data_IF_821648359646
#
_entry.id   IF_821648359646
#
_cell.length_a   1.000
_cell.length_b   1.000
_cell.length_c   1.000
_cell.angle_alpha   90.00
_cell.angle_beta   90.00
_cell.angle_gamma   90.00
#
_symmetry.space_group_name_H-M   'P 1'
#
loop_
_entity.id
_entity.type
_entity.pdbx_description
1 polymer ?
#
# COMPACT_ATOMS: atom_id res chain seq x y z
N UNK A 1 -14.50 -24.53 -20.69
CA UNK A 1 -14.94 -24.59 -19.76
C UNK A 1 -14.01 -23.59 -18.98
N UNK A 2 -14.15 -22.23 -18.98
CA UNK A 2 -12.91 -21.47 -18.09
C UNK A 2 -13.23 -21.26 -16.45
N UNK A 3 -12.00 -21.85 -15.46
CA UNK A 3 -12.81 -21.65 -14.59
C UNK A 3 -12.34 -20.32 -14.37
N UNK A 4 -13.40 -19.75 -13.52
CA UNK A 4 -13.33 -18.40 -13.57
C UNK A 4 -12.45 -18.30 -11.86
N UNK A 5 -11.22 -17.62 -11.89
CA UNK A 5 -10.06 -16.64 -11.14
C UNK A 5 -11.31 -16.49 -9.92
N UNK A 6 -11.08 -17.32 -8.86
CA UNK A 6 -12.09 -16.46 -7.78
C UNK A 6 -11.17 -15.09 -7.15
N UNK A 7 -11.62 -14.28 -7.19
CA UNK A 7 -10.44 -13.26 -6.71
C UNK A 7 -10.66 -13.10 -5.19
N UNK A 8 -9.98 -12.85 -4.89
CA UNK A 8 -9.68 -13.13 -2.95
C UNK A 8 -10.37 -12.18 -2.30
N UNK A 9 -11.23 -11.46 -3.13
CA UNK A 9 -12.27 -10.36 -2.57
C UNK A 9 -13.86 -11.77 -2.22
N UNK A 10 -13.76 -12.61 -3.16
CA UNK A 10 -14.69 -13.14 -2.97
C UNK A 10 -14.69 -14.21 -1.35
N UNK A 11 -13.30 -14.49 -0.83
CA UNK A 11 -13.39 -15.24 0.13
C UNK A 11 -13.26 -14.72 1.70
N UNK A 12 -12.87 -13.40 1.53
CA UNK A 12 -13.26 -12.77 2.66
C UNK A 12 -14.47 -12.55 3.37
N UNK A 13 -15.10 -12.25 2.44
CA UNK A 13 -17.11 -12.03 2.53
C UNK A 13 -17.27 -13.20 2.63
N UNK A 14 -17.11 -14.44 1.61
CA UNK A 14 -17.66 -15.38 2.08
C UNK A 14 -17.41 -16.36 3.95
N UNK A 15 -15.81 -15.52 4.27
CA UNK A 15 -15.73 -16.32 5.42
C UNK A 15 -16.87 -15.19 6.47
N UNK A 16 -16.87 -14.17 6.34
CA UNK A 16 -17.83 -13.44 6.84
C UNK A 16 -19.69 -14.26 6.96
N UNK A 17 -19.89 -14.89 6.08
CA UNK A 17 -20.73 -15.46 5.75
C UNK A 17 -21.06 -16.58 6.64
N UNK A 18 -20.10 -17.12 7.27
CA UNK A 18 -19.46 -18.43 7.67
C UNK A 18 -19.86 -18.10 9.18
N UNK A 19 -19.81 -16.52 9.53
CA UNK A 19 -19.75 -16.45 11.04
C UNK A 19 -21.30 -16.26 11.51
N UNK A 20 -21.74 -16.68 12.46
CA UNK A 20 -23.11 -17.33 13.24
C UNK A 20 -23.34 -15.75 13.33
N UNK A 21 -24.51 -15.12 12.89
CA UNK A 21 -25.12 -14.46 12.99
C UNK A 21 -25.67 -13.54 14.36
N UNK A 22 -25.29 -12.54 14.57
CA UNK A 22 -26.27 -12.27 16.17
C UNK A 22 -27.43 -12.17 15.50
N UNK A 23 -28.58 -12.10 16.91
CA UNK A 23 -30.06 -12.15 16.89
C UNK A 23 -30.83 -10.60 16.33
N UNK A 24 -30.10 -9.84 15.70
CA UNK A 24 -30.01 -9.09 15.26
C UNK A 24 -30.69 -9.12 13.42
N UNK A 25 -31.74 -8.18 13.14
CA UNK A 25 -32.39 -7.98 11.71
C UNK A 25 -31.11 -7.59 10.50
N UNK A 26 -29.89 -7.97 10.01
CA UNK A 26 -29.78 -7.76 8.86
C UNK A 26 -30.35 -7.79 7.81
N UNK A 27 -29.99 -6.36 7.25
CA UNK A 27 -31.03 -6.44 5.72
C UNK A 27 -30.99 -7.37 4.38
N UNK A 28 -32.07 -8.20 3.95
CA UNK A 28 -31.19 -9.60 3.44
C UNK A 28 -30.27 -9.46 2.36
N UNK A 29 -30.66 -7.67 2.16
CA UNK A 29 -29.48 -7.73 0.07
C UNK A 29 -27.92 -7.37 0.96
N UNK A 30 -27.95 -6.73 2.26
CA UNK A 30 -26.71 -6.13 2.78
C UNK A 30 -25.45 -6.26 2.40
N UNK A 31 -25.32 -7.61 2.36
CA UNK A 31 -24.08 -8.46 1.78
C UNK A 31 -23.50 -8.19 -0.20
N UNK A 32 -24.91 -8.27 -0.63
CA UNK A 32 -24.74 -7.88 -2.02
C UNK A 32 -24.45 -6.35 -2.45
N UNK A 33 -24.79 -5.63 -1.74
CA UNK A 33 -25.04 -4.10 -1.57
C UNK A 33 -23.54 -3.72 -1.30
N UNK A 34 -23.07 -4.41 -0.23
CA UNK A 34 -21.90 -4.07 0.24
C UNK A 34 -20.26 -4.34 -0.91
N UNK A 35 -20.50 -6.07 -1.19
CA UNK A 35 -19.74 -6.50 -2.50
C UNK A 35 -19.87 -5.67 -3.32
N UNK A 36 -21.35 -5.37 -4.12
CA UNK A 36 -21.02 -4.59 -5.18
C UNK A 36 -20.62 -3.37 -5.45
N UNK A 37 -20.61 -2.64 -3.97
CA UNK A 37 -19.80 -1.06 -3.64
C UNK A 37 -18.48 -1.44 -3.92
N UNK A 38 -18.08 -2.44 -3.32
CA UNK A 38 -16.50 -2.70 -3.16
C UNK A 38 -15.94 -2.91 -4.69
N UNK A 39 -16.94 -3.70 -5.27
CA UNK A 39 -16.55 -4.10 -6.66
C UNK A 39 -16.35 -2.76 -7.45
N UNK A 40 -17.44 -1.92 -7.55
CA UNK A 40 -17.52 -0.29 -8.21
C UNK A 40 -16.50 0.15 -7.71
N UNK A 41 -16.12 0.07 -6.76
CA UNK A 41 -14.97 1.23 -5.52
C UNK A 41 -13.76 0.87 -6.46
N UNK A 42 -13.13 -0.48 -6.75
CA UNK A 42 -11.82 -1.46 -6.80
C UNK A 42 -12.15 -0.79 -8.46
N UNK A 43 -12.55 -0.55 -9.17
CA UNK A 43 -12.75 -0.67 -10.90
C UNK A 43 -12.49 1.13 -10.85
N UNK A 44 -13.12 1.88 -10.19
CA UNK A 44 -12.71 3.28 -10.48
C UNK A 44 -11.64 3.37 -9.58
N UNK A 45 -10.53 2.87 -8.63
CA UNK A 45 -9.72 2.80 -8.18
C UNK A 45 -9.11 2.67 -9.40
N UNK A 46 -8.85 1.42 -10.19
CA UNK A 46 -7.65 1.44 -11.19
C UNK A 46 -8.07 1.91 -12.42
N UNK A 47 -9.01 2.72 -12.81
CA UNK A 47 -9.32 3.33 -13.75
C UNK A 47 -8.40 4.58 -13.46
N UNK A 48 -8.38 5.23 -11.88
CA UNK A 48 -7.22 6.17 -11.72
C UNK A 48 -6.31 5.86 -11.84
N UNK A 49 -5.39 4.43 -11.35
CA UNK A 49 -4.17 4.44 -11.68
C UNK A 49 -3.51 4.40 -12.81
N UNK A 50 -4.41 3.88 -14.69
CA UNK A 50 -3.72 4.80 -15.21
C UNK A 50 -3.20 6.38 -15.78
N UNK A 51 -4.16 6.93 -15.40
CA UNK A 51 -3.90 8.82 -15.33
C UNK A 51 -2.07 8.68 -15.18
N UNK A 52 -2.08 9.48 -15.77
CA UNK A 52 -0.88 10.11 -15.74
C UNK A 52 -0.61 10.94 -14.56
N UNK A 53 0.34 11.23 -13.80
CA UNK A 53 0.45 12.50 -13.24
C UNK A 53 1.12 13.74 -13.52
N UNK A 54 1.43 14.50 -13.34
CA UNK A 54 2.58 15.65 -14.21
C UNK A 54 4.32 15.12 -13.95
N UNK A 55 4.48 14.58 -12.48
CA UNK A 55 5.57 14.16 -12.44
C UNK A 55 5.81 12.84 -11.68
N UNK A 56 6.84 11.83 -11.92
CA UNK A 56 6.89 10.38 -11.16
C UNK A 56 5.83 10.11 -11.33
N UNK A 57 5.76 8.52 -10.64
CA UNK A 57 4.90 7.51 -11.07
C UNK A 57 3.45 8.05 -10.32
N UNK A 58 2.11 7.43 -11.22
CA UNK A 58 1.27 7.20 -10.09
C UNK A 58 1.25 5.99 -9.06
N UNK A 59 1.09 7.31 -7.95
CA UNK A 59 1.15 5.70 -6.52
C UNK A 59 -0.02 5.01 -6.47
N UNK A 60 -0.98 4.95 -7.30
CA UNK A 60 -2.02 3.86 -7.25
C UNK A 60 -1.86 2.50 -8.31
N UNK A 61 -0.81 3.14 -9.43
CA UNK A 61 -0.59 2.04 -10.48
C UNK A 61 0.65 1.12 -9.38
N UNK A 62 1.69 2.03 -8.73
CA UNK A 62 2.73 1.08 -8.00
C UNK A 62 1.72 0.41 -7.15
N UNK A 63 0.75 1.17 -6.47
CA UNK A 63 0.36 -0.15 -5.27
C UNK A 63 -0.63 -1.04 -6.09
N UNK A 64 -1.20 -1.22 -7.20
CA UNK A 64 -2.01 -2.10 -7.91
C UNK A 64 -0.90 -3.21 -8.18
N UNK A 65 0.10 -3.00 -8.86
CA UNK A 65 1.37 -3.76 -9.08
C UNK A 65 1.68 -4.40 -8.08
N UNK A 66 2.10 -4.16 -6.50
CA UNK A 66 2.67 -4.83 -5.39
C UNK A 66 1.08 -5.54 -4.96
N UNK A 67 -0.09 -5.23 -4.74
CA UNK A 67 -0.98 -6.32 -4.90
C UNK A 67 -1.21 -6.85 -5.74
N UNK A 68 -0.72 -7.23 -7.04
CA UNK A 68 -1.07 -8.56 -8.02
C UNK A 68 0.63 -9.21 -7.57
N UNK A 69 1.81 -8.69 -6.72
CA UNK A 69 2.71 -9.28 -6.78
C UNK A 69 3.91 -9.93 -5.47
N UNK A 70 2.58 -9.86 -4.47
CA UNK A 70 2.73 -9.46 -3.49
C UNK A 70 2.42 -11.07 -3.03
N UNK A 71 3.08 -11.90 -1.79
CA UNK A 71 2.65 -13.53 -1.68
C UNK A 71 1.87 -13.50 -0.94
N UNK A 72 1.56 -15.05 -1.14
CA UNK A 72 0.27 -15.21 0.02
C UNK A 72 0.23 -15.14 1.51
N UNK A 73 1.73 -15.38 1.77
CA UNK A 73 2.06 -15.39 2.85
C UNK A 73 2.49 -14.20 3.68
N UNK A 74 2.59 -13.01 2.64
CA UNK A 74 3.26 -11.81 3.14
C UNK A 74 2.34 -10.90 4.16
N UNK A 75 3.07 -10.47 5.15
CA UNK A 75 2.38 -8.93 6.43
C UNK A 75 2.85 -7.82 5.43
N UNK A 76 2.08 -7.22 5.22
CA UNK A 76 1.95 -5.37 5.23
C UNK A 76 1.74 -5.06 6.41
N UNK A 77 3.15 -3.84 6.42
CA UNK A 77 3.45 -2.62 7.34
C UNK A 77 3.34 -1.51 6.64
N UNK A 78 2.42 -0.90 6.65
CA UNK A 78 2.33 0.49 6.49
C UNK A 78 2.46 1.94 7.43
N UNK A 79 3.11 2.34 6.81
CA UNK A 79 3.57 3.22 7.66
C UNK A 79 4.00 4.74 6.74
N UNK A 80 3.90 6.08 6.88
CA UNK A 80 3.32 7.54 6.40
C UNK A 80 1.94 7.67 6.25
N UNK A 81 1.63 8.93 5.85
CA UNK A 81 0.32 9.64 6.07
C UNK A 81 -0.46 9.41 4.72
N UNK A 82 -0.13 10.04 3.42
CA UNK A 82 -1.63 10.05 2.41
C UNK A 82 -1.18 8.92 1.42
N UNK A 83 -0.21 8.28 1.61
CA UNK A 83 0.24 6.87 1.01
C UNK A 83 -0.06 5.28 1.51
N UNK A 84 0.14 5.74 2.72
CA UNK A 84 -0.65 4.41 3.42
C UNK A 84 -2.16 4.40 3.51
N UNK A 85 -2.93 5.73 3.48
CA UNK A 85 -4.45 6.02 3.27
C UNK A 85 -4.70 5.51 1.90
N UNK A 86 -4.62 5.47 0.54
CA UNK A 86 -4.13 4.66 -0.57
C UNK A 86 -3.64 3.47 -0.92
N UNK A 87 -2.95 3.03 0.05
CA UNK A 87 -2.52 1.45 -0.06
C UNK A 87 -3.87 0.94 0.96
N UNK A 88 -4.84 1.43 1.88
CA UNK A 88 -5.39 0.69 2.24
C UNK A 88 -7.12 0.68 1.73
N UNK A 89 -7.06 1.35 0.24
CA UNK A 89 -8.06 1.29 -0.65
C UNK A 89 -7.24 0.17 -1.79
N UNK A 90 -6.07 -0.72 -2.34
CA UNK A 90 -5.57 -1.02 -2.49
C UNK A 90 -5.43 -2.47 -2.47
N UNK A 91 -4.33 -2.60 -1.41
CA UNK A 91 -3.70 -3.32 -0.79
C UNK A 91 -4.48 -4.67 -0.20
N UNK A 92 -4.36 -5.70 -0.45
CA UNK A 92 -5.38 -6.55 0.04
C UNK A 92 -4.52 -7.51 1.27
N UNK A 93 -4.54 -7.50 2.37
CA UNK A 93 -4.19 -8.57 3.24
C UNK A 93 -4.95 -9.94 3.41
N UNK A 94 -4.20 -11.31 2.92
CA UNK A 94 -4.19 -12.67 2.23
C UNK A 94 -4.75 -13.38 3.63
N UNK A 95 -4.89 -12.63 5.17
CA UNK A 95 -5.18 -13.23 5.83
C UNK A 95 -5.43 -12.45 7.32
N UNK A 96 -5.88 -13.25 8.66
CA UNK A 96 -5.76 -11.96 9.60
C UNK A 96 -4.55 -11.91 9.98
N UNK A 97 -4.67 -10.81 10.61
CA UNK A 97 -2.98 -10.01 11.19
C UNK A 97 -1.55 -10.15 10.17
N UNK A 98 -2.34 -9.64 8.96
CA UNK A 98 -1.56 -9.72 7.24
C UNK A 98 -1.23 -7.81 7.29
N UNK A 99 -1.86 -7.41 8.25
CA UNK A 99 -1.87 -5.68 8.42
C UNK A 99 -1.28 -5.50 9.29
N UNK A 100 0.00 -4.39 9.04
CA UNK A 100 0.41 -3.59 10.52
C UNK A 100 0.36 -2.14 10.16
N UNK A 101 -0.46 -1.27 10.85
CA UNK A 101 -0.38 0.46 10.30
C UNK A 101 -0.16 0.82 11.62
N UNK A 102 0.20 2.44 12.01
CA UNK A 102 0.36 3.08 13.39
C UNK A 102 -1.24 2.81 13.90
N UNK A 103 -2.46 2.51 13.40
CA UNK A 103 -3.70 2.30 14.07
C UNK A 103 -4.08 4.16 14.52
N UNK A 104 -4.98 3.78 15.77
CA UNK A 104 -5.62 4.82 16.34
C UNK A 104 -4.21 5.98 16.64
N UNK A 105 -3.23 6.09 16.81
CA UNK A 105 -2.01 6.86 17.15
C UNK A 105 -2.17 7.81 16.39
N UNK A 106 -1.69 7.05 15.01
CA UNK A 106 -0.84 7.75 13.42
C UNK A 106 0.54 7.93 13.75
N UNK A 107 1.31 7.52 14.95
CA UNK A 107 2.48 7.28 14.59
C UNK A 107 2.92 7.47 13.88
N UNK A 108 3.94 8.40 13.23
CA UNK A 108 4.72 8.22 11.96
C UNK A 108 6.09 7.54 12.32
N UNK A 109 6.86 6.68 11.15
CA UNK A 109 7.64 6.33 11.44
C UNK A 109 8.03 4.81 12.15
N UNK A 110 7.02 4.14 12.72
CA UNK A 110 6.70 2.95 13.60
C UNK A 110 7.41 1.57 12.65
N UNK A 111 7.14 2.04 11.17
CA UNK A 111 7.05 0.68 10.13
C UNK A 111 8.42 0.11 10.15
N UNK A 112 9.54 0.80 10.49
CA UNK A 112 10.85 -0.14 10.13
C UNK A 112 10.44 -1.18 11.36
N UNK A 113 10.34 -0.73 12.74
CA UNK A 113 10.04 -1.18 13.56
C UNK A 113 9.10 -2.36 13.41
N UNK A 114 8.08 -2.22 13.33
CA UNK A 114 6.86 -3.14 13.16
C UNK A 114 7.24 -4.29 11.75
N UNK A 115 7.64 -4.16 10.93
CA UNK A 115 8.26 -4.87 9.99
C UNK A 115 9.87 -5.76 10.61
N UNK A 116 10.60 -5.27 11.36
CA UNK A 116 11.08 -6.58 11.92
C UNK A 116 10.55 -7.37 12.85
N UNK A 117 9.75 -6.76 13.56
CA UNK A 117 9.23 -7.52 14.39
C UNK A 117 8.25 -8.40 14.06
N UNK A 118 7.46 -7.79 12.91
CA UNK A 118 6.95 -9.22 11.71
C UNK A 118 8.00 -10.12 11.13
N UNK A 119 8.95 -10.26 11.18
CA UNK A 119 9.62 -11.09 10.98
C UNK A 119 10.42 -11.89 11.37
N UNK A 120 10.83 -11.43 12.88
CA UNK A 120 10.79 -12.17 14.44
C UNK A 120 9.66 -13.18 14.33
N UNK A 121 8.58 -12.78 14.94
CA UNK A 121 7.39 -13.87 14.99
C UNK A 121 7.05 -14.53 13.39
N UNK A 122 7.24 -14.18 12.43
CA UNK A 122 7.24 -15.38 11.41
C UNK A 122 8.88 -15.73 10.48
N UNK A 123 9.93 -16.26 11.16
CA UNK A 123 11.02 -16.37 10.56
C UNK A 123 10.77 -17.07 9.35
N UNK A 124 10.04 -18.48 9.21
CA UNK A 124 9.68 -19.19 8.08
C UNK A 124 8.61 -18.65 7.20
N UNK A 125 8.24 -17.33 7.07
CA UNK A 125 7.38 -16.54 6.00
C UNK A 125 8.56 -16.46 5.14
N UNK A 126 8.35 -17.47 4.21
CA UNK A 126 9.21 -16.55 2.60
C UNK A 126 8.86 -15.49 1.91
N UNK A 127 7.78 -14.54 2.79
CA UNK A 127 7.68 -13.09 2.54
C UNK A 127 8.63 -12.27 3.18
N UNK A 128 9.82 -11.64 2.69
CA UNK A 128 10.67 -11.25 3.03
C UNK A 128 10.68 -9.67 3.73
N UNK A 129 11.51 -9.04 4.49
CA UNK A 129 11.07 -7.59 4.85
C UNK A 129 11.08 -6.88 3.66
N UNK A 130 10.38 -6.31 2.88
CA UNK A 130 10.68 -5.04 1.90
C UNK A 130 9.57 -4.49 2.21
N UNK A 131 10.49 -3.29 2.66
CA UNK A 131 9.89 -2.05 2.50
C UNK A 131 9.60 -0.67 1.36
N UNK A 132 8.46 -0.16 1.30
CA UNK A 132 7.91 0.38 -0.01
C UNK A 132 7.89 1.32 0.38
N UNK A 133 8.44 2.82 0.01
CA UNK A 133 8.92 4.13 0.09
C UNK A 133 8.48 5.03 -0.78
N UNK A 134 6.94 5.49 -0.68
CA UNK A 134 6.09 6.40 -1.64
C UNK A 134 6.70 7.52 -0.87
N UNK A 135 7.97 7.93 -2.07
CA UNK A 135 8.61 9.28 -2.46
C UNK A 135 8.20 10.29 -2.83
N UNK A 136 7.15 11.19 -2.36
CA UNK A 136 6.64 12.28 -2.55
C UNK A 136 7.27 13.94 -2.46
N UNK A 137 8.73 13.75 -1.82
CA UNK A 137 9.21 14.80 -1.22
C UNK A 137 7.91 15.64 -0.63
N UNK A 138 6.62 15.35 0.01
CA UNK A 138 6.19 16.30 0.94
C UNK A 138 5.37 15.46 1.86
N UNK A 139 4.94 15.92 2.77
CA UNK A 139 4.05 15.81 4.00
C UNK A 139 2.68 15.78 3.78
N UNK A 140 2.49 15.09 2.65
CA UNK A 140 0.94 15.40 1.97
C UNK A 140 -0.33 15.24 2.45
N UNK A 141 -0.17 14.49 3.25
CA UNK A 141 -1.53 14.83 4.07
C UNK A 141 -1.65 15.43 5.38
N UNK A 142 -0.60 16.69 5.61
CA UNK A 142 -0.72 17.95 6.32
C UNK A 142 -1.07 19.47 5.01
N UNK A 143 -0.13 18.69 3.89
CA UNK A 143 -0.25 19.73 2.85
C UNK A 143 -1.75 19.97 2.18
N UNK A 144 -2.76 18.78 1.95
CA UNK A 144 -3.47 19.00 1.55
C UNK A 144 -4.87 19.98 2.17
N UNK A 145 -4.61 19.64 3.28
CA UNK A 145 -5.41 21.01 3.97
C UNK A 145 -5.31 22.38 4.14
N UNK A 146 -3.50 22.40 4.57
CA UNK A 146 -2.82 23.34 4.62
C UNK A 146 -3.19 24.53 3.47
N UNK A 147 -2.64 23.70 2.31
CA UNK A 147 -2.69 24.60 1.07
C UNK A 147 -4.11 25.64 0.50
N UNK A 148 -5.23 24.66 0.77
CA UNK A 148 -6.67 25.78 0.46
C UNK A 148 -7.25 26.31 1.57
N UNK A 149 -6.35 26.05 2.76
CA UNK A 149 -6.56 27.10 4.05
C UNK A 149 -5.97 28.19 4.39
N UNK A 150 -4.89 28.12 4.15
CA UNK A 150 -3.78 29.39 4.34
C UNK A 150 -3.45 29.91 3.35
N UNK A 151 -3.16 29.08 2.14
CA UNK A 151 -2.57 29.28 0.81
C UNK A 151 -1.29 29.06 0.64
N UNK A 152 -0.60 28.19 1.61
CA UNK A 152 0.80 28.42 1.79
C UNK A 152 1.35 26.64 2.01
N UNK A 153 2.27 26.51 1.51
CA UNK A 153 2.77 24.93 1.79
C UNK A 153 4.41 24.83 2.86
N UNK A 154 3.73 26.05 3.44
CA UNK A 154 5.50 26.04 4.25
C UNK A 154 5.43 24.88 5.40
N UNK A 155 6.50 24.43 5.70
CA UNK A 155 6.60 23.29 6.24
C UNK A 155 6.39 22.08 6.16
N UNK A 156 5.74 21.48 5.18
CA UNK A 156 5.35 20.83 4.15
C UNK A 156 6.49 20.25 3.33
N UNK A 157 6.37 21.25 2.21
CA UNK A 157 7.71 20.75 1.08
C UNK A 157 8.66 20.01 1.75
N UNK A 158 9.15 18.88 1.05
CA UNK A 158 11.09 18.22 1.55
C UNK A 158 11.23 18.15 0.13
N UNK A 159 12.54 17.53 0.23
CA UNK A 159 13.65 17.22 -0.72
C UNK A 159 13.36 15.73 -0.93
N UNK A 160 13.05 15.29 -2.37
CA UNK A 160 13.66 13.75 -3.10
C UNK A 160 15.23 13.43 -2.48
N UNK A 161 15.01 12.55 -1.38
CA UNK A 161 15.81 11.70 -0.70
C UNK A 161 16.32 9.87 -1.33
N UNK A 162 17.81 10.01 -1.39
CA UNK A 162 18.05 8.55 -1.75
C UNK A 162 17.93 7.90 -0.77
N UNK A 163 16.75 7.25 -0.84
CA UNK A 163 16.28 6.77 0.82
C UNK A 163 17.08 4.93 0.47
N UNK A 164 17.07 4.62 -1.27
CA UNK A 164 17.74 2.96 -1.92
C UNK A 164 19.50 3.53 -1.29
N UNK A 165 19.99 4.60 -1.15
CA UNK A 165 21.99 4.92 -1.07
C UNK A 165 21.46 4.52 0.61
N UNK A 166 20.74 5.31 1.27
CA UNK A 166 20.84 4.98 2.57
C UNK A 166 20.70 3.62 3.29
N UNK A 167 19.97 2.64 2.62
CA UNK A 167 19.84 0.85 2.66
C UNK A 167 20.79 0.59 2.43
N UNK A 168 21.15 0.95 1.41
CA UNK A 168 22.47 0.51 1.03
C UNK A 168 23.84 0.61 2.29
N UNK A 169 23.83 2.02 2.40
CA UNK A 169 24.73 2.32 3.82
C UNK A 169 24.29 1.56 4.74
N UNK A 170 23.41 1.26 5.49
CA UNK A 170 22.91 0.03 6.46
C UNK A 170 23.40 -1.26 6.08
N UNK A 171 23.75 -1.33 5.24
CA UNK A 171 24.26 -3.19 4.24
C UNK A 171 23.11 -3.92 3.84
N UNK A 172 22.02 -3.08 3.31
CA UNK A 172 20.74 -3.48 3.22
C UNK A 172 21.32 -3.69 1.96
N UNK A 173 19.98 -3.58 0.66
CA UNK A 173 19.69 -3.32 -0.76
C UNK A 173 18.84 -2.46 -1.15
N UNK A 174 19.51 -1.79 -1.81
CA UNK A 174 18.76 -0.32 -2.24
C UNK A 174 17.72 -0.65 -4.09
N UNK A 175 16.53 -0.04 -4.17
CA UNK A 175 16.26 -0.18 -5.40
C UNK A 175 15.38 1.51 -5.72
N UNK A 176 15.82 2.14 -6.42
CA UNK A 176 15.17 3.46 -7.20
C UNK A 176 14.18 2.91 -7.91
N UNK A 177 13.46 3.45 -7.95
CA UNK A 177 12.02 3.16 -9.01
C UNK A 177 11.67 4.81 -9.40
N UNK A 178 11.77 4.99 -10.78
CA UNK A 178 11.44 5.91 -11.30
C UNK A 178 10.35 5.98 -12.59
N UNK A 179 9.72 7.41 -13.04
CA UNK A 179 8.82 7.29 -14.21
C UNK A 179 9.62 6.44 -15.26
N UNK A 180 10.93 6.26 -15.11
CA UNK A 180 11.47 5.37 -16.64
C UNK A 180 10.98 4.62 -16.70
N UNK A 181 10.93 3.70 -15.01
CA UNK A 181 10.78 1.97 -14.81
C UNK A 181 9.50 1.78 -14.74
N UNK A 182 8.49 2.38 -15.40
CA UNK A 182 6.95 2.66 -15.10
C UNK A 182 6.42 0.58 -15.74
N UNK A 183 7.00 0.28 -16.36
CA UNK A 183 6.82 -0.97 -17.30
C UNK A 183 7.65 -2.22 -17.26
N UNK A 184 8.55 -1.52 -15.80
CA UNK A 184 9.65 -2.76 -15.52
C UNK A 184 9.43 -2.68 -13.54
N UNK A 185 8.29 -1.89 -13.10
CA UNK A 185 7.43 -2.04 -11.99
C UNK A 185 7.88 -3.40 -11.01
N UNK A 186 6.94 -4.44 -11.89
CA UNK A 186 6.55 -5.56 -11.55
C UNK A 186 7.85 -6.33 -11.66
N UNK A 187 8.97 -6.17 -12.48
CA UNK A 187 9.93 -7.16 -12.54
C UNK A 187 11.19 -6.65 -11.41
N UNK A 188 11.19 -5.37 -10.97
CA UNK A 188 11.79 -4.54 -9.82
C UNK A 188 11.75 -5.06 -8.65
N UNK A 189 10.24 -4.99 -8.09
CA UNK A 189 9.87 -6.11 -7.09
C UNK A 189 10.35 -7.39 -7.29
N UNK A 190 10.02 -7.80 -8.17
CA UNK A 190 10.26 -9.67 -8.12
C UNK A 190 11.94 -9.66 -7.65
N UNK A 191 12.76 -8.74 -8.62
CA UNK A 191 14.54 -8.97 -7.91
C UNK A 191 14.62 -8.11 -6.34
N UNK A 192 13.71 -7.56 -5.80
CA UNK A 192 14.34 -6.91 -4.37
C UNK A 192 13.34 -8.06 -3.66
N UNK A 193 12.44 -8.58 -4.07
CA UNK A 193 11.66 -10.13 -3.49
C UNK A 193 13.42 -11.22 -3.64
N UNK A 194 13.67 -11.42 -4.49
CA UNK A 194 15.22 -12.33 -4.80
C UNK A 194 15.85 -12.08 -3.61
N UNK A 195 16.21 -11.09 -3.78
CA UNK A 195 17.54 -10.19 -2.87
C UNK A 195 17.07 -10.36 -1.82
N UNK A 196 16.15 -10.39 -1.31
CA UNK A 196 15.51 -10.21 -0.05
C UNK A 196 15.76 -12.06 0.38
N UNK A 197 15.25 -12.83 -0.40
CA UNK A 197 15.17 -14.84 -0.10
C UNK A 197 16.34 -14.68 0.20
N UNK A 198 17.42 -13.48 -0.53
CA UNK A 198 18.91 -13.97 -0.36
C UNK A 198 19.70 -13.35 1.08
N UNK A 199 18.52 -13.00 2.09
CA UNK A 199 19.40 -12.58 3.15
C UNK A 199 19.36 -10.67 3.19
N UNK A 200 19.19 -10.34 2.18
CA UNK A 200 19.13 -9.20 2.69
C UNK A 200 18.04 -8.07 2.59
N UNK A 201 18.13 -7.45 3.43
CA UNK A 201 16.55 -6.17 4.04
C UNK A 201 16.72 -5.36 2.81
N UNK A 202 15.85 -5.42 2.09
CA UNK A 202 15.89 -4.74 0.78
C UNK A 202 14.40 -3.31 0.77
N UNK A 203 15.03 -2.11 0.33
CA UNK A 203 14.16 -0.86 0.23
C UNK A 203 13.86 -0.76 -1.15
N UNK A 204 12.44 -0.26 -1.19
CA UNK A 204 12.48 0.20 -2.64
C UNK A 204 11.70 1.72 -2.56
N UNK A 205 13.14 2.73 -2.97
CA UNK A 205 12.41 4.15 -3.11
C UNK A 205 11.92 4.61 -4.37
N UNK A 206 10.27 4.47 -4.23
CA UNK A 206 9.60 4.88 -5.50
C UNK A 206 9.12 6.44 -5.34
N UNK A 207 10.12 6.67 -6.57
CA UNK A 207 9.70 8.66 -6.81
C UNK A 207 7.87 8.35 -7.16
N UNK A 208 6.96 8.87 -6.46
CA UNK A 208 5.88 9.25 -6.55
C UNK A 208 5.22 10.71 -6.73
N UNK A 209 3.93 10.51 -7.60
CA UNK A 209 3.29 11.73 -7.74
C UNK A 209 1.93 12.30 -7.29
N UNK A 210 1.75 13.12 -7.82
CA UNK A 210 0.43 13.94 -7.03
C UNK A 210 -0.84 13.08 -7.37
N UNK A 211 -1.90 12.73 -6.88
CA UNK A 211 -3.59 12.43 -7.78
C UNK A 211 -4.18 13.45 -6.73
N UNK A 212 -5.31 13.25 -7.75
CA UNK A 212 -6.63 14.07 -7.06
C UNK A 212 -7.47 12.71 -6.58
N UNK A 213 -6.43 11.14 -5.87
CA UNK A 213 -7.62 10.26 -5.84
C UNK A 213 -8.56 10.51 -4.56
N UNK A 214 -7.53 10.90 -3.35
CA UNK A 214 -8.31 11.24 -2.23
C UNK A 214 -8.99 12.71 -1.98
N UNK A 215 -8.96 13.33 -3.12
CA UNK A 215 -9.39 14.62 -2.35
C UNK A 215 -11.02 14.60 -1.47
N UNK A 216 -11.01 15.60 -1.31
CA UNK A 216 -12.36 15.32 0.06
C UNK A 216 -12.61 14.20 1.18
N UNK A 217 -11.51 13.56 0.88
CA UNK A 217 -11.12 12.80 2.21
C UNK A 217 -10.78 13.02 3.29
N UNK A 218 -11.76 13.32 4.63
CA UNK A 218 -10.96 13.30 5.76
C UNK A 218 -9.81 12.61 6.29
N UNK A 219 -8.86 12.95 6.31
CA UNK A 219 -8.18 12.14 6.97
C UNK A 219 -7.62 12.04 8.63
N UNK A 220 -8.03 11.07 8.69
CA UNK A 220 -8.49 11.17 10.62
C UNK A 220 -7.53 11.34 11.36
#
# INVERSE_FOLDING_TARGET
MARLHESPSCSTIQRCTQVPQPSGTLPPDWLRHSSGAIGSRCCQSKGKSEEKTERHLNPLKVLHVVDEVMAEDSIIVADGGDFVGSAAYILRPRGPLCWLDPGAFGTLGVGGGFALGAKLCRPESETPVLALVGNDACWSQISREQVPLLGSNVACGLAYNDYHVVAEGFGGKGFLVTRQDEDRIEDIIKEAQEATRKGKATLLNVLIGKTNFRDGSISV
#
